data_IF_149530758488
#
_entry.id   IF_149530758488
#
_cell.length_a   1.000
_cell.length_b   1.000
_cell.length_c   1.000
_cell.angle_alpha   90.00
_cell.angle_beta   90.00
_cell.angle_gamma   90.00
#
_symmetry.space_group_name_H-M   'P 1'
#
loop_
_entity.id
_entity.type
_entity.pdbx_description
1 polymer ?
#
# COMPACT_ATOMS: atom_id res chain seq x y z
N UNK A 1 -5.56 -26.67 22.75
CA UNK A 1 -6.97 -25.91 21.87
C UNK A 1 -7.47 -24.35 22.10
N UNK A 2 -6.48 -23.82 21.24
CA UNK A 2 -6.75 -22.57 21.19
C UNK A 2 -6.66 -22.46 19.55
N UNK A 3 -7.98 -22.45 18.93
CA UNK A 3 -8.27 -22.44 17.66
C UNK A 3 -9.43 -20.81 17.35
N UNK A 4 -8.34 -19.83 18.01
CA UNK A 4 -9.24 -18.46 18.03
C UNK A 4 -9.34 -18.71 16.49
N UNK A 5 -10.52 -19.37 15.88
CA UNK A 5 -11.07 -18.59 14.59
C UNK A 5 -10.53 -17.36 14.07
N UNK A 6 -9.62 -17.20 13.08
CA UNK A 6 -9.75 -16.01 12.39
C UNK A 6 -11.49 -15.75 11.65
N UNK A 7 -12.18 -15.17 12.44
CA UNK A 7 -13.79 -14.70 11.64
C UNK A 7 -13.49 -14.37 10.64
N UNK A 8 -13.59 -15.03 9.23
CA UNK A 8 -13.59 -14.91 7.84
C UNK A 8 -14.28 -13.57 7.96
N UNK A 9 -13.50 -12.81 7.43
CA UNK A 9 -14.34 -11.26 7.03
C UNK A 9 -14.16 -9.80 8.24
N UNK A 10 -13.45 -10.00 9.47
CA UNK A 10 -13.07 -8.89 10.29
C UNK A 10 -12.03 -8.72 10.23
N UNK A 11 -11.58 -6.92 9.85
CA UNK A 11 -10.22 -6.65 9.54
C UNK A 11 -9.49 -7.09 10.37
N UNK A 12 -8.05 -6.71 10.49
CA UNK A 12 -7.42 -7.33 11.77
C UNK A 12 -6.99 -5.91 12.36
N UNK A 13 -7.26 -4.98 11.84
CA UNK A 13 -6.38 -3.45 11.99
C UNK A 13 -6.64 -2.79 11.36
N UNK A 14 -6.74 -1.16 11.35
CA UNK A 14 -7.28 -0.50 10.52
C UNK A 14 -5.87 0.93 10.94
N UNK A 15 -5.43 1.35 10.06
CA UNK A 15 -4.68 2.53 9.39
C UNK A 15 -4.81 3.85 8.88
N UNK A 16 -4.38 4.82 9.33
CA UNK A 16 -4.71 5.98 8.43
C UNK A 16 -3.40 6.84 8.33
N UNK A 17 -3.06 7.80 7.87
CA UNK A 17 -1.74 9.01 7.85
C UNK A 17 -2.24 9.74 7.02
N UNK A 18 -2.10 11.08 7.91
CA UNK A 18 -2.22 12.00 7.09
C UNK A 18 -1.14 13.00 6.38
N UNK A 19 -1.81 13.21 4.83
CA UNK A 19 -0.07 13.74 4.29
C UNK A 19 0.02 15.16 4.46
N UNK A 20 1.30 14.75 4.68
CA UNK A 20 2.03 16.55 4.76
C UNK A 20 1.98 17.49 3.63
N UNK A 21 2.08 19.12 3.33
CA UNK A 21 1.63 20.08 2.70
C UNK A 21 2.29 19.40 1.35
N UNK A 22 3.71 18.93 1.35
CA UNK A 22 4.00 18.41 0.25
C UNK A 22 3.45 17.16 -0.45
N UNK A 23 2.78 16.24 -0.06
CA UNK A 23 2.15 15.16 -0.07
C UNK A 23 0.77 15.46 -1.00
N UNK A 24 0.20 16.15 -0.09
CA UNK A 24 -1.02 16.61 -0.60
C UNK A 24 -0.95 17.58 -2.20
N UNK A 25 0.22 17.90 -2.33
CA UNK A 25 0.38 18.46 -3.98
C UNK A 25 0.78 17.33 -4.80
N UNK A 26 0.44 15.78 -4.38
CA UNK A 26 1.23 14.96 -5.75
C UNK A 26 -0.13 14.57 -6.15
N UNK A 27 0.29 13.93 -7.20
CA UNK A 27 -0.76 13.46 -8.28
C UNK A 27 -1.29 11.85 -7.46
N UNK A 28 -2.63 11.89 -8.01
CA UNK A 28 -3.53 10.94 -7.71
C UNK A 28 -2.60 9.43 -7.03
N UNK A 29 -2.15 9.27 -8.03
CA UNK A 29 -1.64 7.71 -8.25
C UNK A 29 -0.38 7.36 -7.29
N UNK A 30 0.55 8.69 -7.08
CA UNK A 30 1.70 8.73 -5.68
C UNK A 30 1.24 9.17 -4.82
N UNK A 31 -0.29 9.23 -4.36
CA UNK A 31 -1.28 9.51 -2.76
C UNK A 31 -1.39 7.87 -2.67
N UNK A 32 -1.82 7.19 -3.76
CA UNK A 32 -2.15 5.89 -3.57
C UNK A 32 -1.34 5.15 -3.11
N UNK A 33 0.18 5.20 -3.97
CA UNK A 33 1.49 4.96 -3.54
C UNK A 33 1.46 5.13 -2.47
N UNK A 34 1.46 6.11 -1.73
CA UNK A 34 2.15 6.63 -0.34
C UNK A 34 1.33 5.57 0.38
N UNK A 35 -0.25 5.68 0.40
CA UNK A 35 -1.06 5.27 1.39
C UNK A 35 -0.53 3.89 1.16
N UNK A 36 -0.52 3.35 0.25
CA UNK A 36 0.19 1.57 0.36
C UNK A 36 1.38 1.11 0.83
N UNK A 37 2.19 1.85 0.47
CA UNK A 37 3.54 1.96 1.24
C UNK A 37 3.44 2.29 2.90
N UNK A 38 3.20 3.65 3.52
CA UNK A 38 2.63 3.37 4.70
C UNK A 38 2.43 2.59 5.38
N UNK A 39 0.92 1.71 4.95
CA UNK A 39 0.74 0.27 5.39
C UNK A 39 0.99 -0.23 5.75
N UNK A 40 2.39 -1.19 4.21
CA UNK A 40 3.42 -1.80 3.96
C UNK A 40 4.33 -1.83 5.35
N UNK A 41 5.10 -0.53 5.49
CA UNK A 41 5.81 -0.21 6.67
C UNK A 41 4.93 0.05 8.23
N UNK A 42 3.71 0.47 7.94
CA UNK A 42 3.21 0.36 9.66
C UNK A 42 2.84 -1.62 10.03
N UNK A 43 2.65 -2.12 8.94
CA UNK A 43 2.54 -3.67 9.60
C UNK A 43 3.64 -4.52 9.39
N UNK A 44 4.76 -4.06 9.04
CA UNK A 44 5.70 -5.14 8.25
C UNK A 44 6.12 -6.15 9.35
N UNK A 45 5.23 -6.16 10.63
CA UNK A 45 5.85 -7.80 11.11
C UNK A 45 4.55 -8.64 10.61
N UNK A 46 3.53 -8.03 9.97
CA UNK A 46 2.51 -8.84 9.47
C UNK A 46 2.57 -9.17 8.04
N UNK A 47 3.12 -8.72 7.16
CA UNK A 47 3.09 -9.02 6.01
C UNK A 47 5.00 -9.00 5.40
N UNK A 48 5.57 -9.02 6.46
CA UNK A 48 7.19 -9.35 6.00
C UNK A 48 7.25 -10.74 5.74
N UNK A 49 8.18 -10.98 4.92
CA UNK A 49 8.01 -12.27 3.84
C UNK A 49 7.32 -13.69 3.25
N UNK A 50 5.76 -12.54 3.76
CA UNK A 50 4.66 -13.26 3.24
C UNK A 50 4.19 -12.69 1.58
N UNK A 51 3.51 -13.36 1.08
CA UNK A 51 2.80 -12.52 0.12
C UNK A 51 1.15 -12.37 0.13
N UNK A 52 1.00 -10.91 0.13
CA UNK A 52 -0.52 -9.75 0.48
C UNK A 52 -0.60 -9.62 -0.84
N UNK A 53 -2.20 -9.40 -0.94
CA UNK A 53 -2.75 -8.85 -1.75
C UNK A 53 -3.42 -7.03 -1.49
N UNK A 54 -2.92 -6.31 -1.72
CA UNK A 54 -3.66 -4.88 -1.73
C UNK A 54 -4.35 -4.90 -3.11
N UNK A 55 -6.11 -4.95 -2.28
CA UNK A 55 -7.18 -4.35 -2.29
C UNK A 55 -7.06 -2.83 -2.69
N UNK A 56 -7.26 -2.38 -3.60
CA UNK A 56 -7.40 -0.73 -3.83
C UNK A 56 -8.63 -0.66 -4.89
N UNK A 57 -9.03 0.44 -4.86
CA UNK A 57 -10.57 0.63 -5.89
C UNK A 57 -10.11 1.10 -7.35
N UNK A 58 -8.76 1.77 -7.36
CA UNK A 58 -8.12 2.26 -8.33
C UNK A 58 -7.23 1.54 -9.36
N UNK A 59 -8.07 1.27 -10.68
CA UNK A 59 -6.86 0.61 -11.78
C UNK A 59 -5.52 1.31 -12.21
N UNK A 60 -5.28 1.94 -11.80
CA UNK A 60 -4.41 2.52 -12.75
C UNK A 60 -2.83 1.78 -11.81
N UNK A 61 -3.24 2.36 -10.75
CA UNK A 61 -2.36 1.56 -10.24
C UNK A 61 -1.55 -0.14 -10.48
N UNK A 62 -2.15 -0.69 -10.54
CA UNK A 62 -2.05 -1.94 -11.77
C UNK A 62 -1.46 -1.57 -12.88
N UNK A 63 -1.38 -0.37 -13.39
CA UNK A 63 -0.59 -0.21 -14.68
C UNK A 63 0.55 0.14 -14.37
N UNK A 64 0.87 0.90 -12.88
CA UNK A 64 2.10 1.36 -13.07
C UNK A 64 2.71 0.27 -12.32
N UNK A 65 2.50 -0.60 -11.85
CA UNK A 65 3.57 -1.92 -11.47
C UNK A 65 3.74 -3.05 -12.14
N UNK A 66 3.34 -2.94 -13.76
CA UNK A 66 3.25 -3.47 -14.84
C UNK A 66 4.87 -2.95 -15.77
N UNK A 67 4.26 -1.15 -15.02
CA UNK A 67 5.83 -0.43 -15.99
C UNK A 67 7.21 -0.85 -15.49
N UNK A 68 8.22 -0.86 -16.58
CA UNK A 68 9.28 -1.05 -16.63
C UNK A 68 10.04 0.25 -15.84
N UNK A 69 10.80 0.05 -14.45
CA UNK A 69 11.40 0.93 -13.92
C UNK A 69 11.70 2.17 -14.46
N UNK A 70 12.21 2.42 -15.44
CA UNK A 70 12.60 3.29 -16.46
C UNK A 70 11.38 4.84 -16.77
N UNK A 71 10.45 3.98 -16.86
CA UNK A 71 8.67 4.81 -17.50
C UNK A 71 8.24 4.82 -16.20
N UNK A 72 8.68 4.90 -14.98
CA UNK A 72 7.99 5.25 -13.47
C UNK A 72 8.67 6.80 -13.27
N UNK A 73 7.84 7.58 -12.55
CA UNK A 73 8.33 8.52 -12.21
C UNK A 73 9.25 8.13 -10.88
N UNK A 74 10.82 9.11 -10.87
CA UNK A 74 11.67 8.66 -9.89
C UNK A 74 10.79 9.20 -8.17
N UNK A 75 9.90 9.54 -7.92
CA UNK A 75 9.48 9.55 -6.50
C UNK A 75 8.72 8.23 -6.43
N UNK A 76 7.73 7.73 -7.19
CA UNK A 76 6.65 5.97 -7.65
C UNK A 76 8.06 5.05 -7.54
N UNK A 77 9.37 5.02 -8.31
CA UNK A 77 10.55 4.32 -8.12
C UNK A 77 11.58 4.19 -6.67
N UNK A 78 11.25 5.51 -6.11
CA UNK A 78 12.17 5.39 -4.75
C UNK A 78 10.67 4.79 -3.45
N UNK A 79 9.38 4.09 -3.81
CA UNK A 79 8.58 3.41 -2.99
C UNK A 79 8.58 2.12 -3.39
N UNK A 80 8.61 1.73 -4.00
CA UNK A 80 8.82 0.44 -5.00
C UNK A 80 10.14 -0.22 -4.66
#
# INVERSE_FOLDING_TARGET
LLSSSFEEGHPVSYASSSPTETEQNYAQIEKEMLAIFFAVQKYHNFVYGKKFVVQSDHKPLTSIVKKPMYAISSRLQRML
#
